data_IF_047828436996
#
_entry.id   IF_047828436996
#
_cell.length_a   1.000
_cell.length_b   1.000
_cell.length_c   1.000
_cell.angle_alpha   90.00
_cell.angle_beta   90.00
_cell.angle_gamma   90.00
#
_symmetry.space_group_name_H-M   'P 1'
#
loop_
_entity.id
_entity.type
_entity.pdbx_description
1 polymer ?
#
# COMPACT_ATOMS: atom_id res chain seq x y z
N UNK A 1 35.96 28.58 -31.71
CA UNK A 1 35.58 27.50 -31.00
C UNK A 1 35.67 26.71 -32.16
N UNK A 2 36.26 25.54 -31.65
CA UNK A 2 36.52 24.53 -32.56
C UNK A 2 35.23 23.46 -32.64
N UNK A 3 35.77 22.64 -33.34
CA UNK A 3 34.45 21.51 -33.61
C UNK A 3 34.63 20.52 -32.43
N UNK A 4 36.24 20.21 -32.04
CA UNK A 4 36.31 19.44 -30.73
C UNK A 4 35.54 19.89 -29.25
N UNK A 5 35.59 21.30 -28.89
CA UNK A 5 35.23 21.36 -28.13
C UNK A 5 34.08 21.56 -28.04
N UNK A 6 32.31 21.40 -29.23
CA UNK A 6 31.27 21.68 -29.83
C UNK A 6 31.23 19.67 -29.54
N UNK A 7 32.11 19.07 -29.47
CA UNK A 7 31.45 17.11 -29.83
C UNK A 7 32.03 17.28 -28.05
N UNK A 8 32.56 17.74 -27.33
CA UNK A 8 32.55 16.97 -26.07
C UNK A 8 31.45 17.91 -25.07
N UNK A 9 31.04 19.04 -25.47
CA UNK A 9 29.74 19.76 -24.38
C UNK A 9 28.76 18.95 -25.11
N UNK A 10 28.92 18.54 -25.99
CA UNK A 10 26.90 17.51 -26.45
C UNK A 10 27.37 16.47 -25.36
N UNK A 11 28.52 15.61 -25.97
CA UNK A 11 28.74 14.64 -24.94
C UNK A 11 28.13 14.57 -23.57
N UNK A 12 29.09 15.46 -22.97
CA UNK A 12 28.92 15.84 -21.56
C UNK A 12 27.00 16.25 -21.03
N UNK A 13 26.84 16.66 -22.11
CA UNK A 13 24.96 17.43 -22.11
C UNK A 13 24.55 16.10 -21.87
N UNK A 14 24.59 15.00 -23.33
CA UNK A 14 24.04 13.46 -22.97
C UNK A 14 23.89 12.67 -21.98
N UNK A 15 25.60 12.59 -21.54
CA UNK A 15 25.80 11.69 -20.47
C UNK A 15 24.77 12.23 -19.16
N UNK A 16 24.74 13.78 -18.60
CA UNK A 16 24.12 14.41 -17.80
C UNK A 16 22.09 13.87 -17.94
N UNK A 17 21.86 13.95 -19.29
CA UNK A 17 20.81 13.68 -19.71
C UNK A 17 20.35 12.01 -19.21
N UNK A 18 21.13 11.43 -19.75
CA UNK A 18 21.05 9.87 -19.09
C UNK A 18 21.15 9.47 -17.47
N UNK A 19 22.19 10.29 -17.13
CA UNK A 19 22.01 10.20 -15.64
C UNK A 19 20.94 10.43 -14.80
N UNK A 20 20.08 11.63 -15.19
CA UNK A 20 18.59 12.42 -14.94
C UNK A 20 17.47 10.95 -14.98
N UNK A 21 17.40 10.29 -15.93
CA UNK A 21 16.70 9.78 -16.29
C UNK A 21 16.69 8.06 -15.56
N UNK A 22 17.49 7.79 -14.37
CA UNK A 22 17.83 6.60 -13.43
C UNK A 22 16.59 6.97 -11.96
N UNK A 23 16.07 8.40 -12.31
CA UNK A 23 15.20 8.53 -11.46
C UNK A 23 14.07 7.17 -11.47
N UNK A 24 14.37 6.14 -10.59
CA UNK A 24 13.29 4.88 -10.57
C UNK A 24 12.03 5.48 -10.01
N UNK A 25 10.85 5.80 -10.48
CA UNK A 25 9.59 5.57 -9.68
C UNK A 25 10.00 4.60 -8.58
N UNK A 26 10.12 4.74 -7.99
CA UNK A 26 9.86 3.74 -6.51
C UNK A 26 8.18 3.61 -6.65
N UNK A 27 7.77 2.78 -6.96
CA UNK A 27 6.43 2.40 -6.70
C UNK A 27 6.74 1.94 -5.09
N UNK A 28 5.79 2.63 -4.05
CA UNK A 28 5.82 2.26 -2.89
C UNK A 28 5.61 0.83 -2.32
N UNK A 29 7.01 0.23 -2.38
CA UNK A 29 7.30 -0.84 -2.11
C UNK A 29 7.95 -0.95 -0.62
N UNK A 30 7.56 -1.48 0.24
CA UNK A 30 8.74 -1.71 1.79
C UNK A 30 8.58 -3.13 1.47
N UNK A 31 10.02 -3.50 1.91
CA UNK A 31 10.73 -4.90 1.70
C UNK A 31 11.18 -5.36 3.28
N UNK A 32 10.68 -6.21 4.29
CA UNK A 32 10.51 -6.61 5.07
C UNK A 32 11.17 -8.14 5.20
N UNK A 33 12.53 -8.56 5.12
CA UNK A 33 12.99 -9.85 5.26
C UNK A 33 12.38 -10.54 3.84
N UNK A 34 12.13 -11.40 3.50
CA UNK A 34 11.55 -12.22 2.36
C UNK A 34 9.81 -11.30 1.75
N UNK A 35 9.36 -10.64 2.92
CA UNK A 35 7.84 -10.30 2.94
C UNK A 35 8.13 -8.94 1.98
N UNK A 36 7.10 -8.32 0.69
CA UNK A 36 7.43 -7.63 -0.23
C UNK A 36 5.66 -6.64 0.25
N UNK A 37 5.48 -6.09 1.03
CA UNK A 37 4.55 -5.11 0.67
C UNK A 37 4.20 -4.17 -0.31
N UNK A 38 3.50 -4.52 -1.07
CA UNK A 38 3.08 -3.22 -2.42
C UNK A 38 1.91 -2.77 -2.44
N UNK A 39 2.09 -1.11 -2.60
CA UNK A 39 0.99 -0.47 -2.76
C UNK A 39 -0.33 -0.49 -1.81
N UNK A 40 0.48 -0.50 -0.39
CA UNK A 40 -0.53 0.45 0.84
C UNK A 40 -1.42 1.33 0.82
N UNK A 41 -2.58 1.20 0.52
CA UNK A 41 -3.35 2.08 0.30
C UNK A 41 -4.70 2.70 0.87
N UNK A 42 -5.54 3.27 0.79
CA UNK A 42 -7.14 3.60 0.93
C UNK A 42 -7.95 4.38 0.10
N UNK A 43 -9.19 4.46 -0.23
CA UNK A 43 -9.51 5.74 -0.31
C UNK A 43 -10.09 6.88 0.52
N UNK A 44 -9.93 7.46 -0.31
CA UNK A 44 -10.12 8.92 0.97
C UNK A 44 -11.71 8.90 0.97
N UNK A 45 -12.21 8.99 2.65
CA UNK A 45 -13.54 8.81 3.01
C UNK A 45 -14.29 9.81 2.56
N UNK A 46 -15.77 9.31 2.14
CA UNK A 46 -16.50 10.88 1.71
C UNK A 46 -16.96 11.86 3.70
N UNK A 47 -16.49 12.66 2.98
CA UNK A 47 -16.62 13.61 4.58
C UNK A 47 -18.18 13.15 5.44
N UNK A 48 -18.12 13.17 6.51
CA UNK A 48 -18.64 12.55 7.39
C UNK A 48 -19.49 11.06 7.51
N UNK A 49 -18.82 10.14 6.69
CA UNK A 49 -19.05 9.08 7.09
C UNK A 49 -18.36 7.62 7.46
N UNK A 50 -16.68 8.08 7.87
CA UNK A 50 -15.74 7.64 7.98
C UNK A 50 -15.43 7.21 9.45
N UNK A 51 -16.47 6.14 9.81
CA UNK A 51 -16.65 5.00 11.03
C UNK A 51 -15.93 4.13 11.10
N UNK A 52 -15.33 3.40 9.30
CA UNK A 52 -14.77 2.37 9.36
C UNK A 52 -13.54 2.67 8.32
N UNK A 53 -12.53 2.65 7.45
CA UNK A 53 -11.63 2.93 6.47
C UNK A 53 -11.07 1.72 6.16
N UNK A 54 -11.21 1.26 5.18
CA UNK A 54 -10.38 -0.36 4.75
C UNK A 54 -9.04 0.34 3.94
N UNK A 55 -8.25 -0.33 4.34
CA UNK A 55 -6.87 -0.40 3.75
C UNK A 55 -6.58 -1.81 3.06
N UNK A 56 -5.93 -1.39 1.81
CA UNK A 56 -5.35 -2.18 0.69
C UNK A 56 -4.24 -2.68 0.81
N UNK A 57 -3.74 -3.74 0.36
CA UNK A 57 -2.35 -3.80 -0.18
C UNK A 57 -1.95 -5.08 -0.69
N UNK A 58 -0.42 -5.34 -1.13
CA UNK A 58 -0.73 -6.70 -1.56
C UNK A 58 0.51 -7.54 -1.09
N UNK A 59 1.16 -8.67 -0.46
CA UNK A 59 1.85 -8.81 0.37
C UNK A 59 2.56 -10.22 -0.78
N UNK A 60 3.91 -10.09 -1.13
CA UNK A 60 4.69 -11.15 -1.91
C UNK A 60 5.17 -11.92 -0.92
N UNK A 61 5.10 -12.87 -0.25
CA UNK A 61 6.39 -13.80 -0.01
C UNK A 61 7.35 -14.78 -0.99
N UNK A 62 8.65 -14.13 -0.45
CA UNK A 62 9.17 -14.36 -1.83
C UNK A 62 10.50 -15.68 -0.73
N UNK A 63 10.07 -15.47 0.41
CA UNK A 63 10.44 -17.08 1.05
C UNK A 63 9.82 -18.17 1.26
N UNK A 64 10.90 -19.00 1.78
CA UNK A 64 10.39 -20.76 1.73
C UNK A 64 9.23 -21.03 2.82
N UNK A 65 9.35 -20.29 3.59
CA UNK A 65 8.43 -20.76 5.10
C UNK A 65 7.18 -19.34 5.09
N UNK A 66 6.18 -19.75 5.27
CA UNK A 66 4.57 -19.28 5.14
C UNK A 66 4.88 -18.36 6.50
N UNK A 67 4.34 -17.12 6.20
CA UNK A 67 4.15 -16.49 7.74
C UNK A 67 2.65 -15.81 7.58
N UNK A 68 2.21 -15.24 8.63
CA UNK A 68 1.01 -14.58 8.76
C UNK A 68 0.62 -12.81 9.21
N UNK A 69 0.03 -12.63 8.82
CA UNK A 69 -0.07 -11.32 9.03
C UNK A 69 -1.20 -11.17 10.48
N UNK A 70 -0.84 -11.16 11.70
CA UNK A 70 -1.65 -11.25 12.93
C UNK A 70 -2.74 -10.27 13.39
N UNK A 71 -1.81 -8.89 13.32
CA UNK A 71 -2.65 -7.27 13.55
C UNK A 71 -1.78 -6.49 13.02
N UNK A 72 -3.07 -5.49 12.81
CA UNK A 72 -2.26 -4.29 12.62
C UNK A 72 -2.59 -2.80 13.37
N UNK A 73 -1.96 -1.71 13.50
CA UNK A 73 -2.63 -0.90 14.51
C UNK A 73 -1.64 0.77 13.56
N UNK A 74 -2.41 1.76 14.15
CA UNK A 74 -2.16 2.95 13.28
C UNK A 74 -2.58 3.90 14.20
N UNK A 75 -1.90 5.25 14.52
CA UNK A 75 -2.51 6.72 15.31
C UNK A 75 -4.14 7.10 14.77
N UNK A 76 -4.00 6.80 13.52
CA UNK A 76 -5.01 7.51 12.76
C UNK A 76 -6.33 6.85 12.87
N UNK A 77 -6.18 5.47 13.59
CA UNK A 77 -7.27 5.01 13.89
C UNK A 77 -7.50 4.65 15.49
N UNK A 78 -9.10 4.65 15.99
CA UNK A 78 -8.73 4.08 17.82
C UNK A 78 -8.91 2.68 17.89
N UNK A 79 -8.95 2.36 16.85
CA UNK A 79 -8.37 1.10 16.89
C UNK A 79 -8.21 -0.07 15.33
N UNK A 80 -7.82 -1.04 15.09
CA UNK A 80 -7.70 -1.47 14.13
C UNK A 80 -7.80 -3.15 13.91
N UNK A 81 -8.52 -3.57 12.96
CA UNK A 81 -9.17 -5.07 12.34
C UNK A 81 -8.70 -5.77 11.62
N UNK A 82 -8.96 -6.71 11.31
CA UNK A 82 -8.96 -7.57 10.50
C UNK A 82 -9.98 -8.27 10.14
N UNK A 83 -10.69 -7.64 9.01
CA UNK A 83 -11.80 -8.70 8.72
C UNK A 83 -11.50 -9.50 7.29
N UNK A 84 -13.34 -10.30 7.06
CA UNK A 84 -13.20 -10.76 5.94
C UNK A 84 -14.39 -10.54 5.58
N UNK A 85 -14.50 -10.66 4.12
CA UNK A 85 -16.45 -10.45 3.65
C UNK A 85 -16.70 -11.51 2.93
N UNK A 86 -17.71 -12.41 3.18
CA UNK A 86 -18.42 -13.11 2.35
C UNK A 86 -19.02 -12.55 1.49
N UNK A 87 -19.57 -12.86 0.20
CA UNK A 87 -20.46 -11.90 -0.79
C UNK A 87 -21.84 -12.36 -0.18
N UNK A 88 -22.67 -10.97 -0.28
CA UNK A 88 -24.15 -10.58 0.47
C UNK A 88 -23.87 -10.89 2.21
N UNK A 89 -22.75 -10.89 3.01
CA UNK A 89 -22.97 -11.11 3.99
C UNK A 89 -21.76 -9.63 4.73
N UNK A 90 -22.55 -9.31 6.00
CA UNK A 90 -21.44 -8.16 6.71
C UNK A 90 -20.29 -8.93 7.18
N UNK A 91 -19.36 -7.53 6.59
CA UNK A 91 -17.94 -8.26 7.29
C UNK A 91 -17.62 -8.59 8.43
N UNK A 92 -16.84 -9.94 9.10
CA UNK A 92 -16.77 -10.84 10.04
C UNK A 92 -15.64 -10.30 10.33
N UNK A 93 -15.17 -9.96 11.91
CA UNK A 93 -13.72 -10.19 11.98
C UNK A 93 -13.08 -10.92 12.37
N UNK A 94 -11.89 -10.93 11.75
CA UNK A 94 -11.20 -12.36 12.35
C UNK A 94 -9.79 -12.64 13.19
N UNK A 95 -9.75 -13.04 13.55
CA UNK A 95 -8.55 -13.22 15.37
C UNK A 95 -7.36 -14.04 15.03
N UNK A 96 -7.37 -14.94 13.68
CA UNK A 96 -6.72 -16.14 12.99
C UNK A 96 -5.65 -15.24 11.92
N UNK A 97 -5.44 -13.86 11.62
CA UNK A 97 -5.09 -13.04 10.96
C UNK A 97 -4.85 -14.14 9.55
N UNK A 98 -4.21 -13.24 8.81
CA UNK A 98 -4.57 -13.37 7.34
C UNK A 98 -3.18 -14.41 6.82
N UNK A 99 -2.96 -15.44 6.02
CA UNK A 99 -2.09 -16.49 6.20
C UNK A 99 -1.42 -16.35 4.96
N UNK A 100 0.25 -15.88 5.01
CA UNK A 100 1.07 -15.82 3.69
C UNK A 100 1.71 -17.23 3.18
N UNK A 101 1.21 -17.57 2.40
CA UNK A 101 1.76 -19.13 1.91
C UNK A 101 3.30 -18.44 1.38
N UNK A 102 3.95 -19.46 1.60
CA UNK A 102 5.45 -19.01 1.32
C UNK A 102 5.16 -19.15 -0.45
N UNK A 103 6.30 -18.19 -1.11
CA UNK A 103 6.58 -18.33 -2.77
C UNK A 103 4.88 -17.77 -3.13
N UNK A 104 4.52 -16.92 -2.15
CA UNK A 104 2.78 -16.80 -2.75
C UNK A 104 2.86 -15.23 -2.71
N UNK A 105 1.80 -14.98 -3.31
CA UNK A 105 1.32 -13.61 -3.25
C UNK A 105 -0.11 -13.36 -3.21
N UNK A 106 -0.11 -12.63 -1.57
CA UNK A 106 -1.72 -12.48 -0.89
C UNK A 106 -2.53 -10.97 -0.98
N UNK A 107 -3.18 -11.10 -1.72
CA UNK A 107 -4.25 -9.90 -2.28
C UNK A 107 -4.93 -9.35 -0.68
N UNK A 108 -4.41 -8.70 0.41
CA UNK A 108 -5.46 -7.69 1.06
C UNK A 108 -6.80 -6.92 0.55
N UNK A 109 -7.19 -7.60 0.79
CA UNK A 109 -8.47 -6.80 -0.52
C UNK A 109 -9.88 -6.63 -0.35
N UNK A 110 -11.03 -6.20 -0.86
CA UNK A 110 -12.37 -5.91 -0.74
C UNK A 110 -12.87 -8.05 -1.37
N UNK A 111 -12.33 -8.49 -1.86
CA UNK A 111 -12.85 -9.78 -2.39
C UNK A 111 -12.06 -11.06 -0.91
N UNK A 112 -10.95 -10.77 -0.31
CA UNK A 112 -10.84 -11.62 0.71
C UNK A 112 -10.78 -11.33 2.07
N UNK A 113 -9.92 -11.01 3.05
CA UNK A 113 -9.49 -10.35 4.05
C UNK A 113 -8.90 -9.05 3.73
N UNK A 114 -9.14 -8.02 4.46
CA UNK A 114 -8.40 -7.05 4.82
C UNK A 114 -8.28 -6.38 5.85
N UNK A 115 -7.61 -4.63 6.10
CA UNK A 115 -7.52 -4.12 7.62
C UNK A 115 -8.40 -3.14 7.53
N UNK A 116 -8.97 -2.78 8.42
CA UNK A 116 -10.12 -1.78 8.59
C UNK A 116 -9.56 -0.84 9.84
N UNK A 117 -9.60 0.51 9.43
CA UNK A 117 -9.41 1.53 10.47
C UNK A 117 -10.22 1.73 11.29
N UNK A 118 -10.51 1.86 12.50
CA UNK A 118 -12.26 2.00 13.20
C UNK A 118 -11.60 3.13 14.23
N UNK A 119 -13.25 4.05 13.99
CA UNK A 119 -13.27 5.27 14.23
C UNK A 119 -11.38 6.38 14.02
N UNK A 120 -11.92 7.20 13.23
CA UNK A 120 -10.58 7.78 12.95
C UNK A 120 -10.10 8.91 13.58
N UNK A 121 -9.40 9.17 14.12
CA UNK A 121 -8.95 10.07 15.16
C UNK A 121 -8.37 11.50 14.51
N UNK A 122 -7.94 11.17 13.22
CA UNK A 122 -7.84 12.74 12.26
C UNK A 122 -8.41 12.49 10.72
N UNK A 123 -9.01 13.28 10.28
CA UNK A 123 -9.63 13.37 8.42
C UNK A 123 -8.71 12.76 7.56
N UNK A 124 -9.03 12.03 7.12
CA UNK A 124 -8.05 11.50 5.78
C UNK A 124 -8.16 12.43 4.65
N UNK A 125 -7.29 12.60 4.05
CA UNK A 125 -7.57 13.57 2.89
C UNK A 125 -6.60 13.17 1.89
N UNK A 126 -6.94 13.36 0.56
CA UNK A 126 -6.44 12.62 -0.71
C UNK A 126 -4.76 12.99 -1.01
N UNK A 127 -4.49 11.67 -1.76
CA UNK A 127 -2.65 12.59 -1.83
C UNK A 127 -2.07 12.36 -0.23
N UNK A 128 -2.40 12.37 0.78
CA UNK A 128 -1.68 12.69 2.08
C UNK A 128 -1.01 10.72 2.25
N UNK A 129 -0.34 10.29 2.94
CA UNK A 129 0.29 9.31 4.13
C UNK A 129 -0.12 9.40 5.18
N UNK A 130 -0.12 8.11 5.73
CA UNK A 130 -0.64 7.81 7.05
C UNK A 130 0.38 6.46 7.80
N UNK A 131 1.41 6.58 8.58
CA UNK A 131 2.18 5.51 9.12
C UNK A 131 0.50 4.14 9.87
N UNK A 132 1.07 2.92 9.73
CA UNK A 132 0.50 2.05 9.88
C UNK A 132 1.63 1.02 10.66
N UNK A 133 1.34 0.39 11.40
CA UNK A 133 1.90 -0.96 11.84
C UNK A 133 1.46 -2.21 11.60
N UNK A 134 2.24 -3.09 11.32
CA UNK A 134 1.91 -4.60 10.79
C UNK A 134 2.57 -5.70 11.43
N UNK A 135 2.14 -6.82 12.25
CA UNK A 135 2.68 -7.45 13.05
C UNK A 135 2.69 -8.64 12.59
N UNK A 136 3.41 -9.52 11.94
CA UNK A 136 3.82 -11.03 11.26
C UNK A 136 3.90 -11.91 12.54
N UNK A 137 3.72 -13.01 12.00
CA UNK A 137 4.21 -13.77 13.36
C UNK A 137 5.39 -14.33 13.38
N UNK A 138 5.95 -14.39 11.86
CA UNK A 138 7.56 -14.95 11.85
C UNK A 138 8.12 -13.59 11.76
N UNK A 139 7.70 -12.80 10.35
CA UNK A 139 8.97 -11.50 10.45
C UNK A 139 8.96 -10.22 11.67
N UNK A 140 7.73 -10.51 12.36
CA UNK A 140 7.10 -9.55 13.57
C UNK A 140 6.89 -8.52 13.23
N UNK A 141 7.48 -7.01 13.71
CA UNK A 141 7.12 -5.94 13.40
C UNK A 141 7.05 -5.02 12.41
N UNK A 142 6.65 -4.51 11.17
CA UNK A 142 7.14 -3.68 9.77
C UNK A 142 6.42 -2.59 10.17
N UNK A 143 6.91 -1.74 9.71
CA UNK A 143 6.64 -0.26 9.81
C UNK A 143 6.17 0.19 8.30
N UNK A 144 4.41 0.29 7.49
CA UNK A 144 4.60 1.09 6.22
C UNK A 144 3.70 2.37 6.52
N UNK A 145 4.15 3.12 5.33
CA UNK A 145 3.23 4.12 4.79
C UNK A 145 1.84 3.95 3.89
N UNK A 146 0.75 3.94 4.34
CA UNK A 146 -0.30 3.95 3.64
C UNK A 146 -0.29 4.96 3.10
N UNK A 147 -0.85 5.43 1.43
CA UNK A 147 -0.98 6.44 0.50
C UNK A 147 -2.89 6.45 0.53
N UNK A 148 -3.61 7.53 0.72
CA UNK A 148 -5.00 8.04 0.79
C UNK A 148 -5.46 8.32 -0.64
N UNK A 149 -5.97 7.48 -1.59
CA UNK A 149 -6.04 7.92 -3.24
C UNK A 149 -7.21 8.94 -2.82
N UNK A 150 -7.19 10.09 -3.99
CA UNK A 150 -8.33 10.66 -4.19
C UNK A 150 -9.57 10.08 -4.68
N UNK A 151 -10.81 9.88 -4.05
CA UNK A 151 -12.06 9.34 -4.61
C UNK A 151 -12.48 9.77 -6.30
N UNK A 152 -12.14 10.91 -6.06
CA UNK A 152 -12.34 11.39 -7.84
C UNK A 152 -11.54 10.89 -8.51
N UNK A 153 -10.71 10.30 -8.51
CA UNK A 153 -9.67 9.64 -9.82
C UNK A 153 -9.81 7.72 -9.78
N UNK A 154 -10.93 7.54 -8.82
CA UNK A 154 -11.00 5.88 -8.91
C UNK A 154 -12.17 6.23 -10.09
N UNK A 155 -11.95 5.70 -11.48
CA UNK A 155 -12.78 5.31 -12.19
C UNK A 155 -14.34 4.66 -11.50
N UNK A 156 -15.66 5.37 -11.75
CA UNK A 156 -16.92 5.20 -11.10
C UNK A 156 -17.20 3.71 -12.48
N UNK A 157 -17.34 2.89 -11.47
CA UNK A 157 -17.97 1.34 -12.00
C UNK A 157 -19.23 1.31 -13.26
N UNK A 158 -19.73 2.62 -12.56
CA UNK A 158 -20.83 3.20 -13.14
C UNK A 158 -21.09 3.72 -14.79
N UNK A 159 -21.14 2.93 -15.91
CA UNK A 159 -20.97 3.65 -16.84
C UNK A 159 -22.83 5.06 -17.00
N UNK A 160 -22.19 5.85 -16.98
CA UNK A 160 -23.05 7.11 -17.10
C UNK A 160 -24.29 6.24 -17.82
N UNK A 161 -25.78 6.71 -17.84
CA UNK A 161 -26.52 6.60 -18.18
C UNK A 161 -26.17 7.40 -20.30
#
# INVERSE_FOLDING_TARGET
MGTATRKLVIECIVAIILAFTALTVRAHEIVANELHIQHPFTVEPAAGTALEVPVYMVIKDNGGVADRLLSASSPFGKSVAIVTRVPGAEPVTITSGIPLPAHSETVVGPRAAFVVLKSLTEPLSGYQYFPMTLVFEKTGTVEIEVYVEDASEIPSSNPKP
#
